data_IF_714426151308
#
_entry.id   IF_714426151308
#
_cell.length_a   1.000
_cell.length_b   1.000
_cell.length_c   1.000
_cell.angle_alpha   90.00
_cell.angle_beta   90.00
_cell.angle_gamma   90.00
#
_symmetry.space_group_name_H-M   'P 1'
#
loop_
_entity.id
_entity.type
_entity.pdbx_description
1 polymer ?
#
# COMPACT_ATOMS: atom_id res chain seq x y z
N UNK A 1 -8.45 1.48 -5.06
CA UNK A 1 -8.58 -0.65 -4.78
C UNK A 1 -8.71 -1.07 -6.58
N UNK A 2 -8.12 -2.00 -6.60
CA UNK A 2 -8.16 -2.49 -8.40
C UNK A 2 -9.50 -3.68 -8.00
N UNK A 3 -10.07 -4.33 -8.97
CA UNK A 3 -11.64 -5.24 -9.30
C UNK A 3 -10.59 -6.54 -8.38
N UNK A 4 -10.04 -6.92 -8.01
CA UNK A 4 -9.73 -7.86 -7.70
C UNK A 4 -10.01 -7.45 -5.88
N UNK A 5 -9.18 -6.83 -5.74
CA UNK A 5 -9.24 -6.39 -3.76
C UNK A 5 -10.71 -6.33 -3.59
N UNK A 6 -11.90 -5.63 -4.47
CA UNK A 6 -12.98 -5.22 -4.36
C UNK A 6 -13.53 -6.28 -3.92
N UNK A 7 -13.48 -7.34 -4.96
CA UNK A 7 -14.00 -8.60 -4.70
C UNK A 7 -13.56 -9.44 -3.63
N UNK A 8 -12.57 -9.56 -2.64
CA UNK A 8 -12.50 -9.81 -2.40
C UNK A 8 -13.00 -9.12 -0.53
N UNK A 9 -12.81 -8.05 -0.60
CA UNK A 9 -13.58 -6.74 0.21
C UNK A 9 -15.14 -7.40 0.42
N UNK A 10 -15.78 -7.76 -0.55
CA UNK A 10 -17.00 -7.81 -1.09
C UNK A 10 -17.62 -9.65 -0.53
N UNK A 11 -16.91 -10.53 -0.21
CA UNK A 11 -16.87 -11.87 0.31
C UNK A 11 -17.93 -12.23 1.45
N UNK A 12 -18.81 -13.05 1.43
CA UNK A 12 -19.85 -13.27 2.55
C UNK A 12 -19.36 -13.85 3.95
N UNK A 13 -19.42 -12.49 4.64
CA UNK A 13 -18.77 -12.95 6.13
C UNK A 13 -17.42 -11.97 6.08
N UNK A 14 -16.82 -11.20 5.14
CA UNK A 14 -16.36 -9.97 5.45
C UNK A 14 -16.77 -8.82 5.27
N UNK A 15 -16.36 -7.97 6.59
CA UNK A 15 -16.66 -6.32 6.84
C UNK A 15 -15.39 -5.65 6.52
N UNK A 16 -15.49 -4.98 5.30
CA UNK A 16 -14.50 -4.04 5.00
C UNK A 16 -14.76 -2.26 5.73
N UNK A 17 -13.75 -1.90 6.49
CA UNK A 17 -13.88 -1.05 6.83
C UNK A 17 -12.17 -0.28 6.06
N UNK A 18 -12.92 1.01 5.21
CA UNK A 18 -11.70 2.39 5.16
C UNK A 18 -11.99 3.67 5.40
N UNK A 19 -10.93 4.10 5.59
CA UNK A 19 -10.50 5.62 6.16
C UNK A 19 -10.16 5.36 7.42
N UNK A 20 -10.25 4.19 7.95
CA UNK A 20 -9.91 3.66 9.24
C UNK A 20 -8.06 3.38 9.61
N UNK A 21 -7.74 4.19 10.13
CA UNK A 21 -6.14 4.19 10.12
C UNK A 21 -6.02 3.80 12.00
N UNK A 22 -5.44 2.63 12.13
CA UNK A 22 -4.82 1.94 13.00
C UNK A 22 -3.84 2.90 13.37
N UNK A 23 -4.07 3.24 14.84
CA UNK A 23 -3.09 3.80 15.73
C UNK A 23 -2.16 3.21 16.79
N UNK A 24 -2.87 2.05 17.58
CA UNK A 24 -2.67 1.34 18.67
C UNK A 24 -3.26 0.16 18.50
N UNK A 25 -2.35 -1.18 18.66
CA UNK A 25 -2.95 -2.23 19.12
C UNK A 25 -2.34 -2.89 20.27
N UNK A 26 -3.32 -3.29 21.22
CA UNK A 26 -2.79 -4.36 22.47
C UNK A 26 -3.56 -5.37 23.08
N UNK A 27 -2.54 -6.19 22.91
CA UNK A 27 -2.70 -7.68 23.52
C UNK A 27 -3.37 -7.39 25.14
N UNK A 28 -4.72 -8.25 25.84
CA UNK A 28 -5.35 -8.04 26.34
C UNK A 28 -4.48 -9.57 26.93
N UNK A 29 -5.13 -9.37 28.46
CA UNK A 29 -4.85 -10.80 29.06
C UNK A 29 -5.06 -12.42 29.17
N UNK A 30 -6.41 -12.31 28.04
CA UNK A 30 -6.94 -13.19 27.23
C UNK A 30 -6.99 -13.35 26.06
N UNK A 31 -5.55 -13.22 25.28
CA UNK A 31 -5.34 -13.22 24.04
C UNK A 31 -6.12 -12.55 22.87
N UNK A 32 -6.87 -11.67 23.31
CA UNK A 32 -7.97 -10.62 22.57
C UNK A 32 -6.95 -9.21 22.38
N UNK A 33 -7.47 -8.84 21.54
CA UNK A 33 -6.65 -7.78 20.82
C UNK A 33 -7.56 -6.50 20.79
N UNK A 34 -7.35 -5.34 21.43
CA UNK A 34 -8.07 -4.24 21.15
C UNK A 34 -7.18 -3.54 20.56
N UNK A 35 -8.28 -2.90 19.18
CA UNK A 35 -7.63 -1.81 18.43
C UNK A 35 -8.02 -0.16 19.00
N UNK A 36 -7.17 0.69 18.71
CA UNK A 36 -7.35 1.86 18.56
C UNK A 36 -7.33 2.57 17.27
N UNK A 37 -8.13 3.42 16.76
CA UNK A 37 -8.20 4.58 15.73
C UNK A 37 -6.61 5.01 16.14
N UNK A 38 -5.90 5.95 14.85
CA UNK A 38 -5.27 7.33 14.87
C UNK A 38 -6.06 8.58 15.21
N UNK A 39 -7.31 8.50 15.39
CA UNK A 39 -8.59 9.22 15.65
C UNK A 39 -9.00 9.04 17.00
N UNK A 40 -8.18 8.07 18.55
CA UNK A 40 -8.21 7.25 19.07
C UNK A 40 -9.58 7.15 19.37
N UNK A 41 -10.41 6.41 18.64
CA UNK A 41 -11.57 6.25 18.72
C UNK A 41 -11.39 4.18 18.61
N UNK A 42 -11.86 3.46 19.73
CA UNK A 42 -12.68 2.28 19.43
C UNK A 42 -12.55 1.89 18.08
N UNK A 43 -11.92 0.61 17.43
CA UNK A 43 -12.72 -0.21 16.58
C UNK A 43 -12.92 -1.49 16.85
N UNK A 44 -12.42 -1.98 17.94
CA UNK A 44 -13.14 -3.31 18.49
C UNK A 44 -12.06 -4.49 19.32
N UNK A 45 -12.42 -5.27 19.45
CA UNK A 45 -11.98 -6.15 19.83
C UNK A 45 -11.78 -7.44 19.43
N UNK A 46 -10.82 -8.28 19.05
CA UNK A 46 -10.74 -9.51 18.45
C UNK A 46 -10.04 -10.33 18.80
N UNK A 47 -10.38 -11.72 18.69
CA UNK A 47 -9.09 -12.79 18.94
C UNK A 47 -8.16 -13.40 18.42
N UNK A 48 -7.60 -12.82 17.56
CA UNK A 48 -6.43 -12.44 16.85
C UNK A 48 -6.96 -11.47 15.71
N UNK A 49 -4.91 -10.56 15.11
CA UNK A 49 -4.76 -9.55 14.64
C UNK A 49 -3.82 -10.38 13.24
N UNK A 50 -4.33 -10.17 11.96
CA UNK A 50 -3.36 -10.32 10.87
C UNK A 50 -2.82 -8.93 10.39
N UNK A 51 -1.86 -8.73 10.56
CA UNK A 51 -0.72 -7.50 10.03
C UNK A 51 -0.25 -7.10 8.50
N UNK A 52 -0.49 -7.18 7.64
CA UNK A 52 -0.33 -7.16 6.36
C UNK A 52 0.74 -5.98 5.88
N UNK A 53 0.60 -4.34 6.94
CA UNK A 53 1.58 -3.49 6.36
C UNK A 53 3.17 -3.38 7.49
N UNK A 54 4.00 -2.84 7.13
CA UNK A 54 5.30 -2.86 7.50
C UNK A 54 5.39 -1.65 8.30
N UNK A 55 4.38 -0.76 7.79
CA UNK A 55 4.48 0.59 9.11
C UNK A 55 3.74 0.52 10.32
N UNK A 56 3.05 -1.03 10.78
CA UNK A 56 2.62 -1.14 12.12
C UNK A 56 3.49 -0.84 13.08
N UNK A 57 4.90 -1.15 12.93
CA UNK A 57 6.43 -1.80 13.63
C UNK A 57 7.22 -0.40 12.77
N UNK A 58 7.26 0.16 11.79
CA UNK A 58 7.84 1.07 11.34
C UNK A 58 8.49 2.23 11.66
N UNK A 59 9.78 2.68 12.00
CA UNK A 59 9.87 4.36 12.56
C UNK A 59 9.36 5.60 11.59
N UNK A 60 9.02 4.74 9.93
CA UNK A 60 8.67 5.99 9.45
C UNK A 60 7.46 6.27 9.61
N UNK A 61 6.29 5.14 10.54
CA UNK A 61 4.77 5.41 11.11
C UNK A 61 5.62 7.07 11.74
N UNK A 62 6.56 6.96 12.62
CA UNK A 62 6.33 7.92 13.77
C UNK A 62 6.81 9.45 12.59
N UNK A 63 7.52 9.44 11.68
CA UNK A 63 7.73 10.71 10.93
C UNK A 63 6.64 11.12 10.00
N UNK A 64 5.40 9.77 9.59
CA UNK A 64 4.58 10.54 8.85
C UNK A 64 3.58 10.83 10.02
N UNK A 65 3.44 10.23 11.28
CA UNK A 65 1.98 10.72 11.75
C UNK A 65 2.62 11.83 13.28
N UNK A 66 3.27 11.31 13.52
CA UNK A 66 4.21 12.16 15.09
C UNK A 66 4.10 11.50 16.18
N UNK A 67 3.32 9.71 16.13
CA UNK A 67 2.94 8.51 17.30
C UNK A 67 4.03 7.45 17.15
N UNK A 68 3.92 7.12 18.01
CA UNK A 68 4.96 5.83 17.92
C UNK A 68 4.33 5.11 16.83
N UNK A 69 4.76 3.73 16.27
CA UNK A 69 4.07 3.14 16.18
C UNK A 69 2.77 2.04 16.85
N UNK A 70 2.20 1.62 15.62
CA UNK A 70 0.98 0.74 16.57
C UNK A 70 1.30 -0.58 16.94
N UNK A 71 2.39 -0.97 16.75
CA UNK A 71 2.44 -2.26 17.87
C UNK A 71 3.38 -2.06 18.72
N UNK A 72 3.52 -2.24 19.56
CA UNK A 72 4.54 -2.23 20.23
C UNK A 72 5.44 -3.30 20.11
N UNK A 73 6.68 -2.98 20.26
CA UNK A 73 7.81 -4.08 19.37
C UNK A 73 8.40 -4.63 20.75
N UNK A 74 8.19 -4.04 21.78
CA UNK A 74 9.12 -4.22 23.23
C UNK A 74 8.75 -5.52 23.84
N UNK A 75 7.34 -6.05 23.61
CA UNK A 75 6.86 -7.19 23.66
C UNK A 75 7.04 -8.47 23.00
N UNK A 76 7.87 -8.00 21.66
CA UNK A 76 8.28 -9.54 20.88
C UNK A 76 9.79 -8.87 20.37
N UNK A 77 10.88 -8.56 21.25
CA UNK A 77 11.96 -8.41 20.44
C UNK A 77 12.38 -8.97 19.43
N UNK A 78 12.26 -10.64 19.50
CA UNK A 78 12.53 -11.25 17.89
C UNK A 78 11.72 -10.69 16.87
N UNK A 79 10.89 -10.35 16.65
CA UNK A 79 9.97 -9.53 15.67
C UNK A 79 10.55 -8.43 15.40
N UNK A 80 11.33 -7.55 16.25
CA UNK A 80 11.47 -6.35 15.93
C UNK A 80 12.29 -6.29 15.40
N UNK A 81 13.28 -7.03 15.23
CA UNK A 81 14.45 -7.17 14.49
C UNK A 81 14.36 -7.51 12.56
N UNK A 82 13.65 -8.33 13.04
CA UNK A 82 12.94 -8.88 11.57
C UNK A 82 12.44 -7.72 10.64
N UNK A 83 11.21 -6.63 11.24
CA UNK A 83 10.83 -6.02 10.73
C UNK A 83 11.73 -4.53 10.73
N UNK A 84 12.66 -4.22 11.17
CA UNK A 84 13.56 -2.80 11.37
C UNK A 84 14.15 -2.86 9.89
N UNK A 85 14.61 -4.01 9.71
CA UNK A 85 15.91 -3.89 8.08
C UNK A 85 15.09 -4.23 6.80
N UNK A 86 13.62 -4.14 7.30
CA UNK A 86 12.75 -4.56 5.65
C UNK A 86 13.07 -3.76 4.58
N UNK A 87 14.11 -4.18 3.37
CA UNK A 87 14.28 -3.08 2.49
C UNK A 87 13.06 -2.74 1.95
N UNK A 88 12.91 -1.16 1.27
CA UNK A 88 11.88 -0.82 0.08
C UNK A 88 12.54 0.21 -0.41
N UNK A 89 12.56 0.39 -1.87
CA UNK A 89 12.81 1.12 -2.65
C UNK A 89 11.67 2.18 -2.77
N UNK A 90 11.91 3.66 -2.45
CA UNK A 90 10.51 4.76 -3.08
C UNK A 90 10.75 4.60 -4.27
N UNK A 91 9.59 5.13 -4.99
CA UNK A 91 9.31 4.95 -6.46
C UNK A 91 8.15 6.11 -6.61
N UNK A 92 8.50 7.05 -7.76
CA UNK A 92 7.06 7.86 -8.21
C UNK A 92 6.43 7.10 -9.29
N UNK A 93 5.44 7.42 -9.20
CA UNK A 93 4.36 6.71 -10.49
C UNK A 93 3.59 7.72 -10.92
N UNK A 94 3.69 8.43 -12.42
CA UNK A 94 2.90 9.77 -13.30
C UNK A 94 2.41 8.69 -13.73
N UNK A 95 1.19 9.29 -14.07
CA UNK A 95 0.41 8.95 -15.37
C UNK A 95 -0.37 9.93 -16.05
N UNK A 96 0.05 9.83 -17.19
CA UNK A 96 -0.12 10.62 -18.69
C UNK A 96 -1.21 9.96 -19.37
N UNK A 97 -2.19 11.12 -19.27
CA UNK A 97 -3.31 10.85 -20.38
C UNK A 97 -3.50 11.42 -21.59
N UNK A 98 -3.38 11.27 -22.55
CA UNK A 98 -3.60 11.74 -24.02
C UNK A 98 -5.37 11.50 -24.87
N UNK A 99 -5.58 12.74 -24.93
CA UNK A 99 -6.93 12.69 -25.63
C UNK A 99 -6.89 11.90 -27.50
N UNK A 100 -5.66 11.64 -27.93
CA UNK A 100 -5.39 11.06 -28.96
C UNK A 100 -4.64 9.79 -28.69
N UNK A 101 -4.61 8.55 -29.75
CA UNK A 101 -3.23 7.47 -29.41
C UNK A 101 -2.24 8.22 -29.58
N UNK A 102 -0.53 7.85 -29.01
CA UNK A 102 0.42 8.65 -29.45
C UNK A 102 0.91 7.67 -30.42
N UNK A 103 0.37 7.79 -31.71
CA UNK A 103 0.94 7.14 -33.18
C UNK A 103 2.43 6.92 -32.72
N UNK A 104 3.52 7.91 -32.26
CA UNK A 104 4.88 7.19 -32.55
C UNK A 104 5.29 6.31 -31.44
N UNK A 105 4.47 5.54 -30.87
CA UNK A 105 4.97 4.91 -29.82
C UNK A 105 4.23 3.89 -30.19
N UNK A 106 5.18 2.79 -30.89
CA UNK A 106 4.60 1.42 -31.05
C UNK A 106 4.11 0.19 -30.25
N UNK A 107 4.90 0.29 -29.12
CA UNK A 107 5.23 -0.58 -27.93
C UNK A 107 3.74 -0.14 -26.67
N UNK A 108 3.55 -1.12 -26.21
CA UNK A 108 2.55 -1.15 -25.17
C UNK A 108 3.21 -0.99 -23.66
N UNK A 109 4.64 -1.16 -23.65
CA UNK A 109 5.28 -1.35 -22.44
C UNK A 109 6.89 -1.66 -22.60
N UNK A 110 7.74 -0.69 -22.14
CA UNK A 110 9.47 -1.27 -22.14
C UNK A 110 9.69 -0.79 -20.76
N UNK A 111 10.81 -1.00 -20.62
CA UNK A 111 12.06 -0.81 -19.30
C UNK A 111 13.04 0.51 -20.17
N UNK A 112 13.57 1.02 -19.08
CA UNK A 112 14.93 1.96 -19.36
C UNK A 112 15.57 1.58 -18.64
N UNK A 113 16.82 0.89 -19.37
CA UNK A 113 18.03 0.53 -18.65
C UNK A 113 18.93 1.79 -17.81
N UNK A 114 19.17 2.53 -19.21
CA UNK A 114 19.61 3.75 -18.44
C UNK A 114 19.74 5.48 -18.17
N UNK A 115 18.51 5.22 -17.57
CA UNK A 115 17.89 6.27 -17.35
C UNK A 115 17.99 6.11 -15.28
N UNK A 116 18.42 7.32 -15.11
CA UNK A 116 19.06 7.78 -13.28
C UNK A 116 16.98 8.04 -13.02
N UNK A 117 16.14 7.76 -13.81
CA UNK A 117 14.72 8.42 -13.25
C UNK A 117 14.10 7.74 -13.84
N UNK A 118 14.14 7.36 -14.66
CA UNK A 118 12.54 6.18 -15.49
C UNK A 118 13.18 4.76 -15.32
N UNK A 119 12.32 4.15 -15.23
CA UNK A 119 12.45 2.64 -14.81
C UNK A 119 11.47 1.85 -15.75
N UNK A 120 9.99 2.07 -16.11
CA UNK A 120 9.15 1.49 -16.80
C UNK A 120 7.92 2.12 -16.93
N UNK A 121 7.74 1.71 -18.38
CA UNK A 121 6.78 2.22 -18.55
C UNK A 121 5.56 1.70 -19.73
N UNK A 122 4.17 1.85 -19.46
CA UNK A 122 3.24 0.85 -19.77
C UNK A 122 1.99 1.61 -20.41
N UNK A 123 1.49 1.27 -21.55
CA UNK A 123 0.17 1.82 -21.75
C UNK A 123 -1.06 1.15 -21.35
N UNK A 124 -1.72 1.02 -20.33
CA UNK A 124 -2.62 1.32 -19.44
C UNK A 124 -4.04 1.44 -20.41
N UNK A 125 -4.41 1.67 -21.53
CA UNK A 125 -5.29 1.40 -22.14
C UNK A 125 -5.37 0.11 -22.77
N UNK A 126 -3.92 -0.90 -22.94
CA UNK A 126 -4.03 -1.76 -23.70
C UNK A 126 -4.09 -3.17 -22.86
N UNK A 127 -4.56 -2.71 -21.88
CA UNK A 127 -4.86 -3.36 -20.91
C UNK A 127 -6.23 -4.14 -21.55
N UNK A 128 -6.72 -5.35 -21.00
CA UNK A 128 -8.29 -5.90 -21.16
C UNK A 128 -9.51 -5.44 -20.05
N UNK A 129 -10.64 -4.77 -21.10
CA UNK A 129 -11.29 -4.70 -20.61
C UNK A 129 -11.41 -2.91 -20.13
N UNK A 130 -10.35 -2.21 -20.27
CA UNK A 130 -10.63 -0.67 -20.76
C UNK A 130 -11.21 0.12 -22.21
N UNK A 131 -12.06 0.64 -22.21
CA UNK A 131 -12.32 0.75 -23.41
C UNK A 131 -11.69 2.41 -23.76
N UNK A 132 -12.06 2.55 -24.90
CA UNK A 132 -11.38 3.06 -25.83
C UNK A 132 -11.60 4.46 -25.61
N UNK A 133 -11.44 5.90 -24.93
CA UNK A 133 -11.48 7.00 -24.72
C UNK A 133 -10.44 7.90 -23.99
N UNK A 134 -9.61 7.44 -23.58
CA UNK A 134 -8.38 7.46 -22.87
C UNK A 134 -7.04 6.85 -22.91
N UNK A 135 -6.04 7.65 -23.65
CA UNK A 135 -4.43 6.83 -23.70
C UNK A 135 -3.63 7.16 -22.49
N UNK A 136 -3.93 6.02 -21.42
CA UNK A 136 -3.05 6.44 -20.30
C UNK A 136 -1.72 5.53 -20.40
N UNK A 137 -0.68 6.48 -20.04
CA UNK A 137 0.83 6.00 -19.85
C UNK A 137 0.57 5.79 -18.64
N UNK A 138 1.45 4.70 -18.24
CA UNK A 138 2.01 4.65 -16.75
C UNK A 138 3.96 4.75 -16.90
N UNK A 139 4.62 5.51 -15.64
CA UNK A 139 5.40 5.26 -15.58
C UNK A 139 6.05 5.38 -14.51
N UNK A 140 6.96 4.80 -13.49
CA UNK A 140 7.93 4.29 -12.67
C UNK A 140 8.69 4.86 -12.62
N UNK A 141 8.92 6.13 -11.52
CA UNK A 141 10.54 6.40 -11.52
C UNK A 141 11.09 6.41 -10.14
N UNK A 142 12.42 6.17 -10.41
CA UNK A 142 13.12 5.67 -9.52
C UNK A 142 13.67 7.20 -8.80
N UNK A 143 13.50 7.52 -6.97
CA UNK A 143 14.24 8.10 -6.32
C UNK A 143 15.46 7.94 -6.68
N UNK A 144 16.23 8.93 -6.81
CA UNK A 144 17.78 9.45 -7.17
C UNK A 144 18.45 9.43 -5.36
#
# INVERSE_FOLDING_TARGET
>A
MNSICKALCNETGVESKFGASIGRLECLDDEKWSLTGLDGKNLGHFSGVVLSDKSIASPRFTHVTGRPPPLDLSLTPELALKLQDIPVSPCFALMLAFAEPLSSISVKGFSFKNSEILRWSHCESSKPGLKDGCYIQQQIMQVA
#
